data_IF_183942860260
#
_entry.id   IF_183942860260
#
_cell.length_a   1.000
_cell.length_b   1.000
_cell.length_c   1.000
_cell.angle_alpha   90.00
_cell.angle_beta   90.00
_cell.angle_gamma   90.00
#
_symmetry.space_group_name_H-M   'P 1'
#
loop_
_entity.id
_entity.type
_entity.pdbx_description
1 polymer ?
#
# COMPACT_ATOMS: atom_id res chain seq x y z
N UNK A 1 37.65 1.84 -16.98
CA UNK A 1 37.66 1.39 -15.63
C UNK A 1 36.56 1.35 -14.55
N UNK A 2 35.61 2.71 -14.37
CA UNK A 2 34.77 2.27 -13.62
C UNK A 2 33.23 1.26 -13.81
N UNK A 3 33.01 1.06 -15.16
CA UNK A 3 32.35 -0.14 -15.52
C UNK A 3 32.53 -1.12 -15.13
N UNK A 4 33.85 -1.94 -14.99
CA UNK A 4 34.40 -3.18 -14.43
C UNK A 4 34.44 -2.79 -13.27
N UNK A 5 34.65 -1.91 -12.34
CA UNK A 5 34.67 -1.89 -10.76
C UNK A 5 33.34 -1.58 -10.63
N UNK A 6 32.39 -1.46 -11.03
CA UNK A 6 30.87 -0.84 -11.03
C UNK A 6 30.48 -2.74 -11.25
N UNK A 7 30.56 -3.54 -12.18
CA UNK A 7 29.96 -4.22 -12.45
C UNK A 7 30.58 -5.56 -11.57
N UNK A 8 32.22 -5.67 -11.02
CA UNK A 8 32.26 -6.02 -10.05
C UNK A 8 32.01 -5.94 -8.20
N UNK A 9 31.40 -5.06 -8.14
CA UNK A 9 31.24 -4.38 -6.75
C UNK A 9 29.31 -4.78 -6.78
N UNK A 10 28.81 -4.84 -8.20
CA UNK A 10 27.69 -5.28 -8.37
C UNK A 10 27.45 -6.51 -7.68
N UNK A 11 28.48 -7.72 -8.64
CA UNK A 11 28.41 -8.88 -8.30
C UNK A 11 28.74 -9.29 -6.68
N UNK A 12 29.61 -8.77 -5.90
CA UNK A 12 29.59 -8.50 -4.64
C UNK A 12 28.53 -8.94 -3.71
N UNK A 13 27.31 -7.45 -4.11
CA UNK A 13 26.65 -6.91 -3.38
C UNK A 13 25.09 -7.68 -3.82
N UNK A 14 25.17 -8.74 -4.79
CA UNK A 14 24.49 -9.91 -5.60
C UNK A 14 25.02 -11.05 -4.54
N UNK A 15 26.34 -11.61 -3.92
CA UNK A 15 26.24 -12.24 -3.51
C UNK A 15 26.10 -11.91 -1.88
N UNK A 16 26.25 -11.16 -1.40
CA UNK A 16 25.44 -10.57 -0.47
C UNK A 16 24.32 -10.88 0.16
N UNK A 17 23.62 -10.20 -1.03
CA UNK A 17 21.92 -10.21 -0.83
C UNK A 17 21.36 -10.77 -2.46
N UNK A 18 21.28 -11.90 -1.88
CA UNK A 18 20.89 -12.80 -2.86
C UNK A 18 19.78 -12.39 -3.81
N UNK A 19 18.53 -12.06 -3.13
CA UNK A 19 17.66 -11.48 -3.72
C UNK A 19 17.73 -10.39 -4.99
N UNK A 20 18.64 -9.65 -5.51
CA UNK A 20 19.12 -8.84 -5.78
C UNK A 20 19.76 -9.74 -7.44
N UNK A 21 19.75 -11.42 -7.40
CA UNK A 21 20.49 -11.77 -9.09
C UNK A 21 18.90 -12.34 -9.38
N UNK A 22 19.03 -13.49 -10.47
CA UNK A 22 18.10 -13.64 -11.31
C UNK A 22 16.70 -14.29 -11.25
N UNK A 23 17.31 -15.62 -10.11
CA UNK A 23 16.34 -16.25 -9.62
C UNK A 23 16.59 -16.27 -7.71
N UNK A 24 15.86 -15.35 -7.49
CA UNK A 24 15.33 -15.78 -6.40
C UNK A 24 14.66 -16.34 -5.38
N UNK A 25 15.06 -17.24 -4.26
CA UNK A 25 14.08 -18.20 -3.73
C UNK A 25 13.00 -17.50 -2.49
N UNK A 26 12.23 -17.90 -1.53
CA UNK A 26 11.48 -17.68 -0.81
C UNK A 26 12.61 -17.42 0.57
N UNK A 27 13.99 -18.00 0.49
CA UNK A 27 14.59 -17.72 1.69
C UNK A 27 15.30 -16.62 1.30
N UNK A 28 16.09 -16.42 -0.03
CA UNK A 28 16.68 -15.20 -0.22
C UNK A 28 15.80 -13.50 -0.32
N UNK A 29 14.21 -13.73 -0.13
CA UNK A 29 12.86 -13.44 -0.08
C UNK A 29 12.98 -12.67 1.75
N UNK A 30 13.15 -13.54 2.46
CA UNK A 30 12.91 -13.40 3.79
C UNK A 30 13.85 -12.82 4.37
N UNK A 31 15.49 -13.06 3.92
CA UNK A 31 16.74 -12.65 4.83
C UNK A 31 16.96 -10.83 3.67
N UNK A 32 16.19 -10.60 2.89
CA UNK A 32 16.31 -9.32 2.40
C UNK A 32 15.07 -8.50 2.95
N UNK A 33 13.82 -8.99 4.09
CA UNK A 33 12.83 -8.29 4.68
C UNK A 33 13.50 -8.01 5.79
N UNK A 34 14.54 -8.83 6.86
CA UNK A 34 15.39 -8.72 7.79
C UNK A 34 16.53 -7.43 7.30
N UNK A 35 17.06 -7.40 6.39
CA UNK A 35 17.71 -6.61 6.11
C UNK A 35 16.93 -4.88 5.93
N UNK A 36 16.07 -5.29 4.93
CA UNK A 36 15.49 -3.82 4.96
C UNK A 36 15.04 -3.70 6.34
N UNK A 37 14.25 -4.49 7.64
CA UNK A 37 14.09 -4.05 8.90
C UNK A 37 15.17 -2.99 9.30
N UNK A 38 16.40 -3.89 9.34
CA UNK A 38 17.50 -3.37 10.13
C UNK A 38 17.68 -1.81 9.03
N UNK A 39 17.70 -1.87 7.62
CA UNK A 39 18.08 -0.46 7.52
C UNK A 39 17.27 0.48 7.55
N UNK A 40 15.81 0.68 8.09
CA UNK A 40 14.65 1.31 8.71
C UNK A 40 15.07 1.93 9.57
N UNK A 41 15.75 1.15 10.78
CA UNK A 41 16.03 1.43 12.43
C UNK A 41 17.05 2.40 12.37
N UNK A 42 18.74 1.42 11.34
CA UNK A 42 19.96 2.08 11.69
C UNK A 42 20.57 2.81 10.51
N UNK A 43 19.94 3.01 9.33
CA UNK A 43 20.29 3.51 8.53
C UNK A 43 18.93 3.82 7.63
N UNK A 44 18.06 4.27 7.61
CA UNK A 44 17.08 4.77 6.03
C UNK A 44 17.22 5.70 5.23
N UNK A 45 18.60 6.33 5.24
CA UNK A 45 18.93 6.78 4.36
C UNK A 45 20.05 6.24 3.18
N UNK A 46 20.14 4.57 3.17
CA UNK A 46 21.11 4.18 2.72
C UNK A 46 20.52 4.17 1.15
N UNK A 47 21.15 4.23 0.12
CA UNK A 47 20.93 3.65 -1.12
C UNK A 47 20.23 2.27 -1.33
N UNK A 48 20.87 1.26 -0.43
CA UNK A 48 20.47 -0.11 -0.70
C UNK A 48 19.11 -0.67 -0.17
N UNK A 49 18.62 0.42 0.73
CA UNK A 49 17.16 0.58 0.84
C UNK A 49 16.35 0.69 -0.34
N UNK A 50 16.17 1.49 -1.20
CA UNK A 50 15.52 1.56 -2.23
C UNK A 50 15.95 0.39 -3.01
N UNK A 51 17.33 -0.11 -3.39
CA UNK A 51 17.38 -1.08 -4.20
C UNK A 51 17.15 -2.24 -3.55
N UNK A 52 16.59 -2.97 -2.25
CA UNK A 52 16.55 -4.08 -2.31
C UNK A 52 15.06 -3.62 -2.02
N UNK A 53 14.21 -2.95 -1.69
CA UNK A 53 12.64 -2.61 -1.47
C UNK A 53 12.17 -2.90 -3.02
N UNK A 54 12.97 -2.31 -4.12
CA UNK A 54 12.53 -2.75 -5.61
C UNK A 54 12.25 -3.64 -5.97
N UNK A 55 13.49 -4.66 -5.59
CA UNK A 55 13.63 -6.00 -5.65
C UNK A 55 12.61 -6.53 -5.50
N UNK A 56 12.38 -6.88 -3.97
CA UNK A 56 11.33 -6.91 -3.13
C UNK A 56 9.60 -7.21 -4.07
N UNK A 57 9.59 -6.17 -4.01
CA UNK A 57 8.44 -5.68 -5.15
C UNK A 57 8.77 -6.26 -6.16
N UNK A 58 9.37 -6.31 -6.66
CA UNK A 58 9.71 -7.14 -8.21
C UNK A 58 8.97 -8.87 -7.99
N UNK A 59 9.66 -9.09 -7.22
CA UNK A 59 9.70 -10.88 -6.44
C UNK A 59 7.81 -10.76 -5.93
N UNK A 60 7.70 -9.90 -5.19
CA UNK A 60 6.28 -9.89 -5.24
C UNK A 60 5.50 -10.09 -6.23
N UNK A 61 5.25 -8.85 -6.95
CA UNK A 61 4.40 -8.96 -8.11
C UNK A 61 4.40 -10.30 -8.85
N UNK A 62 5.11 -11.06 -8.97
CA UNK A 62 5.36 -12.35 -9.30
C UNK A 62 4.38 -13.36 -8.40
N UNK A 63 4.35 -13.52 -7.42
CA UNK A 63 3.47 -14.16 -6.65
C UNK A 63 2.07 -14.09 -6.61
N UNK A 64 1.69 -15.64 -6.99
CA UNK A 64 -0.13 -15.44 -7.11
C UNK A 64 -0.84 -14.96 -6.42
N UNK A 65 -0.44 -15.28 -5.22
CA UNK A 65 -1.36 -14.72 -3.77
C UNK A 65 -1.13 -13.28 -3.27
N UNK A 66 0.14 -12.34 -3.91
CA UNK A 66 -0.02 -11.17 -4.09
C UNK A 66 -0.90 -10.65 -4.93
N UNK A 67 -0.71 -11.30 -5.99
CA UNK A 67 -1.55 -10.72 -7.34
C UNK A 67 -3.00 -10.91 -7.36
N UNK A 68 -3.42 -11.93 -6.68
CA UNK A 68 -5.21 -12.05 -6.03
C UNK A 68 -5.29 -10.73 -4.63
N UNK A 69 -4.62 -10.91 -4.06
CA UNK A 69 -4.57 -9.90 -3.12
C UNK A 69 -4.66 -8.23 -4.03
N UNK A 70 -3.77 -8.05 -4.65
CA UNK A 70 -4.29 -6.95 -5.55
C UNK A 70 -5.25 -6.31 -6.33
N UNK A 71 -5.56 -7.35 -6.65
CA UNK A 71 -7.07 -7.60 -7.47
C UNK A 71 -8.18 -7.16 -7.03
N UNK A 72 -8.13 -8.00 -5.36
CA UNK A 72 -9.38 -7.77 -4.57
C UNK A 72 -9.49 -6.80 -3.99
N UNK A 73 -8.31 -6.08 -3.85
CA UNK A 73 -7.66 -4.83 -3.56
C UNK A 73 -8.08 -3.30 -4.17
N UNK A 74 -7.74 -3.77 -5.53
CA UNK A 74 -7.91 -2.61 -6.26
C UNK A 74 -9.90 -2.75 -7.09
N UNK A 75 -10.13 -4.01 -6.85
CA UNK A 75 -12.01 -4.18 -6.45
C UNK A 75 -12.31 -2.87 -5.97
N UNK A 76 -12.13 -2.32 -4.44
CA UNK A 76 -12.50 -1.94 -3.58
C UNK A 76 -12.10 -0.62 -3.69
N UNK A 77 -13.41 0.38 -3.94
CA UNK A 77 -13.23 1.68 -4.70
C UNK A 77 -12.36 2.60 -3.38
N UNK A 78 -11.41 3.27 -3.77
CA UNK A 78 -10.75 4.27 -2.80
C UNK A 78 -11.83 4.63 -1.38
N UNK A 79 -13.08 5.57 -1.99
CA UNK A 79 -14.07 6.16 -0.97
C UNK A 79 -14.66 5.27 -0.21
N UNK A 80 -15.02 4.34 -0.71
CA UNK A 80 -15.46 3.18 0.35
C UNK A 80 -14.77 2.36 1.47
N UNK A 81 -13.29 2.44 0.89
CA UNK A 81 -12.38 1.88 1.30
C UNK A 81 -11.95 2.89 3.12
N UNK A 82 -11.75 4.12 2.48
CA UNK A 82 -12.14 5.56 3.40
C UNK A 82 -13.20 5.37 4.20
N UNK A 83 -14.18 5.18 3.64
CA UNK A 83 -15.18 5.19 4.84
C UNK A 83 -15.10 3.96 5.73
N UNK A 84 -14.74 2.82 5.72
CA UNK A 84 -15.14 1.83 6.60
C UNK A 84 -13.93 2.05 7.61
N UNK A 85 -12.58 2.37 6.79
CA UNK A 85 -11.96 2.48 7.65
C UNK A 85 -12.14 4.03 9.09
N UNK A 86 -12.53 4.92 8.45
CA UNK A 86 -12.97 6.01 9.30
C UNK A 86 -13.85 5.46 10.59
N UNK A 87 -14.83 4.50 9.67
CA UNK A 87 -16.11 3.76 10.58
C UNK A 87 -15.20 3.17 11.95
N UNK A 88 -14.24 2.44 11.52
CA UNK A 88 -13.53 1.37 12.15
C UNK A 88 -12.59 2.72 13.36
N UNK A 89 -11.51 3.61 12.88
CA UNK A 89 -11.07 4.38 14.03
C UNK A 89 -11.80 4.96 14.59
N UNK A 90 -13.02 5.15 14.40
CA UNK A 90 -14.00 6.66 15.37
C UNK A 90 -15.05 5.52 15.84
N UNK A 91 -15.20 4.64 15.47
CA UNK A 91 -15.99 3.38 16.14
C UNK A 91 -17.26 4.33 15.82
N UNK A 92 -17.63 4.60 14.40
CA UNK A 92 -18.65 5.12 13.70
C UNK A 92 -19.52 3.80 13.06
N UNK A 93 -21.18 3.85 13.39
CA UNK A 93 -22.25 3.26 12.80
C UNK A 93 -22.58 4.09 11.88
N UNK A 94 -23.66 2.97 11.29
CA UNK A 94 -24.02 3.77 10.01
C UNK A 94 -24.82 4.80 10.28
N UNK A 95 -25.61 5.31 11.49
CA UNK A 95 -26.28 6.16 11.74
C UNK A 95 -25.35 8.01 12.04
N UNK A 96 -24.64 7.68 12.09
CA UNK A 96 -23.52 8.99 12.33
C UNK A 96 -23.30 9.48 11.25
N UNK A 97 -23.57 9.28 10.33
CA UNK A 97 -22.89 10.38 8.45
C UNK A 97 -23.98 11.16 8.17
N UNK A 98 -25.09 11.13 9.11
CA UNK A 98 -26.21 12.04 8.43
C UNK A 98 -25.96 13.66 8.08
N UNK A 99 -25.30 13.63 8.28
CA UNK A 99 -24.45 15.89 7.54
C UNK A 99 -23.84 15.29 6.62
N UNK A 100 -23.07 14.29 6.33
CA UNK A 100 -22.32 14.06 5.46
C UNK A 100 -22.21 13.19 4.28
N UNK A 101 -23.33 12.05 4.68
CA UNK A 101 -23.92 10.89 3.86
C UNK A 101 -25.36 11.25 3.29
N UNK A 102 -25.93 10.98 4.70
CA UNK A 102 -27.69 11.41 4.89
C UNK A 102 -28.09 9.83 5.44
N UNK A 103 -29.29 9.45 4.86
CA UNK A 103 -30.11 8.22 6.30
C UNK A 103 -29.64 7.35 6.28
N UNK A 104 -29.09 6.11 7.04
CA UNK A 104 -28.68 5.00 7.34
C UNK A 104 -29.20 4.12 6.31
N UNK A 105 -30.05 3.99 5.37
CA UNK A 105 -29.72 3.34 4.35
C UNK A 105 -29.22 3.43 3.84
N UNK A 106 -28.97 5.10 3.17
CA UNK A 106 -27.80 5.44 2.42
C UNK A 106 -26.70 4.97 2.66
N UNK A 107 -26.22 5.26 3.63
CA UNK A 107 -24.62 4.93 4.09
C UNK A 107 -24.67 3.33 4.30
N UNK A 108 -25.37 2.90 4.28
CA UNK A 108 -25.67 1.11 3.99
C UNK A 108 -25.25 0.57 2.81
N UNK A 109 -25.95 1.69 1.42
CA UNK A 109 -25.74 1.38 -0.01
C UNK A 109 -24.69 1.98 -0.48
N UNK A 110 -23.97 2.66 0.03
CA UNK A 110 -22.46 3.25 0.10
C UNK A 110 -21.76 2.24 0.81
N UNK A 111 -21.49 1.77 1.57
CA UNK A 111 -20.97 0.29 2.04
C UNK A 111 -21.02 -0.97 1.59
N UNK A 112 -22.14 -1.54 0.66
CA UNK A 112 -22.69 -1.91 0.27
C UNK A 112 -22.58 -2.44 -1.40
N UNK A 113 -21.18 -1.17 -1.84
CA UNK A 113 -21.23 -0.42 -3.15
C UNK A 113 -22.08 -0.52 -4.18
N UNK A 114 -23.32 -0.53 -3.78
CA UNK A 114 -24.77 -0.15 -4.38
C UNK A 114 -24.35 1.36 -4.62
N UNK A 115 -24.39 2.24 -4.55
CA UNK A 115 -24.30 3.80 -4.58
C UNK A 115 -22.66 4.29 -4.04
N UNK A 116 -21.73 5.22 -5.25
CA UNK A 116 -21.12 5.84 -5.04
C UNK A 116 -20.92 7.31 -3.95
N UNK A 117 -20.09 7.20 -3.60
CA UNK A 117 -19.82 8.71 -3.15
C UNK A 117 -19.73 9.89 -3.89
N UNK A 118 -21.16 10.81 -3.56
CA UNK A 118 -20.52 11.98 -4.37
C UNK A 118 -19.37 13.12 -4.22
N UNK A 119 -19.30 14.10 -5.30
CA UNK A 119 -18.55 15.15 -4.72
C UNK A 119 -18.94 15.93 -3.43
N UNK A 120 -20.19 16.11 -3.17
CA UNK A 120 -20.68 16.92 -2.28
C UNK A 120 -20.66 15.64 -0.81
N UNK A 121 -20.82 14.78 -0.64
CA UNK A 121 -20.56 13.97 -0.05
C UNK A 121 -18.91 13.59 1.06
N UNK A 122 -17.84 13.81 -0.41
CA UNK A 122 -16.76 13.73 -0.54
C UNK A 122 -16.28 15.25 0.80
N UNK A 123 -16.54 16.19 -0.16
CA UNK A 123 -16.38 17.42 0.59
C UNK A 123 -16.76 17.54 2.35
N UNK A 124 -18.27 17.23 2.43
CA UNK A 124 -18.74 17.07 3.87
C UNK A 124 -17.67 16.00 4.65
N UNK A 125 -17.44 14.58 4.27
CA UNK A 125 -16.46 13.74 4.82
C UNK A 125 -14.98 14.69 4.50
N UNK A 126 -14.55 14.53 3.90
CA UNK A 126 -13.24 15.51 4.28
C UNK A 126 -13.15 16.67 5.29
N UNK A 127 -13.89 17.53 5.03
CA UNK A 127 -14.45 18.91 6.01
C UNK A 127 -14.21 18.21 7.81
N UNK A 128 -15.23 17.09 7.80
CA UNK A 128 -15.26 16.42 9.18
C UNK A 128 -14.15 15.70 9.92
N UNK A 129 -13.40 15.06 8.70
CA UNK A 129 -12.51 14.21 9.47
C UNK A 129 -10.86 14.76 8.66
N UNK A 130 -10.80 16.22 8.54
CA UNK A 130 -9.79 16.74 7.91
C UNK A 130 -8.73 15.70 6.64
N UNK A 131 -9.33 15.11 6.29
CA UNK A 131 -8.88 14.07 4.64
C UNK A 131 -8.92 15.32 4.23
N UNK A 132 -7.92 15.21 3.10
CA UNK A 132 -7.55 15.41 1.38
C UNK A 132 -8.80 14.62 0.39
N UNK A 133 -9.95 15.63 0.03
CA UNK A 133 -10.84 15.00 -1.20
C UNK A 133 -10.07 14.14 -1.88
N UNK A 134 -8.86 14.08 -2.17
CA UNK A 134 -8.71 13.33 -3.41
C UNK A 134 -8.18 12.22 -2.81
N UNK A 135 -8.08 11.47 -1.64
CA UNK A 135 -8.14 9.84 -1.07
C UNK A 135 -9.35 9.81 -1.43
N UNK A 136 -10.49 10.07 -1.70
CA UNK A 136 -11.44 9.64 -1.90
C UNK A 136 -11.88 8.96 -3.31
N UNK A 137 -10.83 9.37 -4.39
CA UNK A 137 -10.93 9.05 -5.51
C UNK A 137 -10.08 8.16 -5.76
N UNK A 138 -9.96 7.38 -6.73
CA UNK A 138 -8.94 6.71 -7.87
C UNK A 138 -8.37 7.30 -8.94
#
# INVERSE_FOLDING_TARGET
>A
MIVADALKATNALIAAVPLLGDNPDEKDYEEALELVEHLLMENPGSPLLDIVCNRIRTYEDGQPEIVALREEMNAIPAGLAILRTLMDQYKLTTSDFQNEIGSKSMVSRVLNGKRNLSVNHIKKLSSRFGISPASFID
#
